data_IF_452985120464
#
_entry.id   IF_452985120464
#
_cell.length_a   1.000
_cell.length_b   1.000
_cell.length_c   1.000
_cell.angle_alpha   90.00
_cell.angle_beta   90.00
_cell.angle_gamma   90.00
#
_symmetry.space_group_name_H-M   'P 1'
#
loop_
_entity.id
_entity.type
_entity.pdbx_description
1 polymer ?
#
# COMPACT_ATOMS: atom_id res chain seq x y z
N UNK A 1 -2.34 11.72 -16.81
CA UNK A 1 -2.99 11.65 -16.02
C UNK A 1 -2.35 11.49 -14.71
N UNK A 2 -3.22 11.62 -14.44
CA UNK A 2 -2.33 12.23 -13.49
C UNK A 2 -2.33 11.24 -12.11
N UNK A 3 -1.34 10.27 -12.08
CA UNK A 3 -1.56 10.31 -10.99
C UNK A 3 -0.82 11.23 -9.95
N UNK A 4 -1.24 11.53 -8.81
CA UNK A 4 -1.19 12.29 -7.91
C UNK A 4 -0.31 11.70 -7.07
N UNK A 5 0.91 11.89 -7.33
CA UNK A 5 1.53 10.95 -6.31
C UNK A 5 1.87 11.51 -4.56
N UNK A 6 1.40 12.63 -4.67
CA UNK A 6 1.82 13.32 -3.23
C UNK A 6 0.85 13.52 -2.52
N UNK A 7 -0.19 12.81 -2.73
CA UNK A 7 -1.36 12.53 -2.33
C UNK A 7 -1.66 11.42 -1.92
N UNK A 8 -1.00 10.95 -0.70
CA UNK A 8 -0.76 9.52 -0.51
C UNK A 8 -2.41 9.44 -0.09
N UNK A 9 -2.73 8.18 -0.60
CA UNK A 9 -3.91 7.46 -0.40
C UNK A 9 -5.21 7.82 -0.92
N UNK A 10 -5.02 8.87 -1.39
CA UNK A 10 -6.59 9.42 -1.56
C UNK A 10 -7.25 8.70 -2.36
N UNK A 11 -8.07 8.71 -3.40
CA UNK A 11 -8.84 8.61 -4.27
C UNK A 11 -9.81 8.93 -4.47
N UNK A 12 -10.49 8.89 -4.45
CA UNK A 12 -11.32 9.13 -4.94
C UNK A 12 -11.84 9.41 -6.28
N UNK A 13 -12.35 9.94 -6.53
CA UNK A 13 -12.96 10.29 -8.17
C UNK A 13 -13.87 11.47 -7.52
N UNK A 14 -13.84 11.94 -8.33
CA UNK A 14 -14.71 12.87 -8.57
C UNK A 14 -15.12 13.45 -7.30
N UNK A 15 -16.14 13.09 -6.62
CA UNK A 15 -16.45 13.67 -5.53
C UNK A 15 -16.04 13.00 -4.10
N UNK A 16 -14.77 13.53 -3.78
CA UNK A 16 -14.05 12.63 -3.06
C UNK A 16 -14.57 12.05 -1.96
N UNK A 17 -14.50 10.90 -2.10
CA UNK A 17 -14.96 10.15 -0.84
C UNK A 17 -13.99 9.91 -0.08
N UNK A 18 -13.84 10.13 1.40
CA UNK A 18 -12.74 9.50 2.21
C UNK A 18 -13.26 8.17 2.66
N UNK A 19 -12.33 6.75 2.63
CA UNK A 19 -12.68 5.63 2.70
C UNK A 19 -12.55 5.81 4.70
N UNK A 20 -13.67 5.18 4.97
CA UNK A 20 -13.46 5.11 6.36
C UNK A 20 -12.53 4.59 7.40
N UNK A 21 -12.27 5.31 8.60
CA UNK A 21 -10.93 4.39 9.14
C UNK A 21 -11.83 3.37 9.92
N UNK A 22 -10.68 2.25 10.09
CA UNK A 22 -10.96 0.59 10.34
C UNK A 22 -10.34 -0.32 9.66
N UNK A 23 -10.54 -1.36 9.46
CA UNK A 23 -10.02 -2.39 9.23
C UNK A 23 -10.62 -2.73 7.60
N UNK A 24 -10.32 -2.88 6.65
CA UNK A 24 -11.27 -3.44 5.41
C UNK A 24 -10.41 -4.28 4.89
N UNK A 25 -11.39 -5.44 4.27
CA UNK A 25 -10.90 -6.33 3.20
C UNK A 25 -10.21 -5.62 1.82
N UNK A 26 -9.12 -5.72 1.51
CA UNK A 26 -8.56 -5.11 0.37
C UNK A 26 -8.03 -6.08 -0.56
N UNK A 27 -7.65 -5.86 -2.28
CA UNK A 27 -6.73 -6.63 -2.71
C UNK A 27 -5.86 -5.76 -3.45
N UNK A 28 -4.66 -6.47 -3.83
CA UNK A 28 -3.70 -5.93 -4.59
C UNK A 28 -3.86 -6.02 -5.87
N UNK A 29 -4.40 -4.81 -6.91
CA UNK A 29 -4.47 -5.48 -8.33
C UNK A 29 -3.49 -4.57 -8.94
N UNK A 30 -2.75 -3.77 -8.49
CA UNK A 30 -1.64 -3.39 -9.37
C UNK A 30 -0.39 -2.93 -8.47
N UNK A 31 0.27 -3.04 -8.77
CA UNK A 31 1.73 -1.82 -8.72
C UNK A 31 2.50 -1.53 -9.66
N UNK A 32 3.39 -0.32 -8.94
CA UNK A 32 4.11 -0.16 -10.19
C UNK A 32 5.06 0.90 -9.56
N UNK A 33 6.37 0.49 -10.27
CA UNK A 33 7.65 0.49 -10.30
C UNK A 33 8.40 2.01 -10.70
N UNK A 34 8.53 2.82 -10.20
CA UNK A 34 9.32 3.82 -10.71
C UNK A 34 10.64 4.08 -10.84
N UNK A 35 11.71 2.91 -10.82
CA UNK A 35 12.77 2.99 -10.80
C UNK A 35 13.78 4.12 -10.31
N UNK A 36 15.32 3.48 -10.60
CA UNK A 36 16.02 4.05 -9.21
C UNK A 36 16.18 5.90 -9.13
N UNK A 37 15.99 6.57 -8.62
CA UNK A 37 16.30 8.10 -8.74
C UNK A 37 16.80 8.61 -7.34
N UNK A 38 17.30 10.17 -7.49
CA UNK A 38 18.31 10.90 -6.24
C UNK A 38 17.16 10.85 -5.55
N UNK A 39 16.86 11.41 -4.39
CA UNK A 39 15.73 11.91 -3.31
C UNK A 39 16.75 12.76 -2.35
N UNK A 40 16.66 14.45 -1.60
CA UNK A 40 16.81 14.64 -1.06
C UNK A 40 15.21 15.31 -0.34
N UNK A 41 15.81 15.27 1.04
CA UNK A 41 14.47 15.99 1.88
C UNK A 41 15.58 16.96 2.61
N UNK A 42 14.98 18.47 2.90
CA UNK A 42 15.51 19.50 3.62
C UNK A 42 16.74 19.71 4.01
N UNK A 43 17.08 19.83 4.40
CA UNK A 43 18.86 19.61 4.61
C UNK A 43 19.53 18.01 4.89
N UNK A 44 19.12 16.96 4.32
CA UNK A 44 19.50 15.73 4.61
C UNK A 44 20.11 15.81 2.97
N UNK A 45 21.43 14.55 2.87
CA UNK A 45 21.76 14.27 1.90
C UNK A 45 21.35 13.88 0.90
N UNK A 46 21.24 13.77 -0.22
CA UNK A 46 20.53 13.28 -1.11
C UNK A 46 21.00 11.74 -1.27
N UNK A 47 19.95 10.91 -1.53
CA UNK A 47 19.74 9.30 -1.74
C UNK A 47 19.33 8.58 -2.36
N UNK A 48 19.92 7.53 -2.82
CA UNK A 48 19.17 6.72 -3.46
C UNK A 48 17.97 6.13 -3.42
N UNK A 49 17.12 6.42 -4.31
CA UNK A 49 15.52 5.58 -3.53
C UNK A 49 15.25 5.10 -5.08
N UNK A 50 13.85 3.75 -4.80
CA UNK A 50 13.41 3.12 -5.75
C UNK A 50 12.20 2.97 -5.49
N UNK A 51 11.15 3.82 -5.47
CA UNK A 51 9.69 3.85 -5.29
C UNK A 51 9.05 2.62 -5.95
N UNK A 52 8.11 2.16 -4.96
CA UNK A 52 7.14 1.45 -5.76
C UNK A 52 5.77 2.12 -4.94
N UNK A 53 4.65 1.83 -5.79
CA UNK A 53 3.31 2.13 -5.45
C UNK A 53 2.81 0.93 -5.11
N UNK A 54 2.07 0.75 -3.99
CA UNK A 54 1.31 -0.06 -4.19
C UNK A 54 -0.62 0.04 -4.53
N UNK A 55 -1.28 -0.27 -5.46
CA UNK A 55 -2.90 -0.01 -5.50
C UNK A 55 -3.50 -0.91 -4.99
N UNK A 56 -4.69 -0.48 -4.05
CA UNK A 56 -5.64 -1.66 -3.47
C UNK A 56 -7.22 -1.35 -3.41
N UNK A 57 -7.81 -2.02 -3.63
CA UNK A 57 -9.07 -2.14 -4.19
C UNK A 57 -9.98 -2.45 -2.92
N UNK A 58 -11.19 -2.05 -2.73
CA UNK A 58 -11.99 -2.30 -1.47
C UNK A 58 -13.12 -3.07 -1.56
N UNK A 59 -13.33 -4.02 -2.51
CA UNK A 59 -14.58 -4.61 -3.02
C UNK A 59 -15.43 -4.49 -2.35
N UNK A 60 -15.94 -3.99 -0.95
CA UNK A 60 -17.07 -3.81 -0.24
C UNK A 60 -17.22 -2.76 0.09
N UNK A 61 -16.37 -1.59 -0.23
CA UNK A 61 -16.77 -0.01 -0.20
C UNK A 61 -16.93 0.53 -1.48
N UNK A 62 -18.30 1.07 -1.60
CA UNK A 62 -18.16 1.72 -3.11
C UNK A 62 -18.58 3.14 -2.98
N UNK A 63 -18.42 3.65 -4.53
CA UNK A 63 -18.14 5.16 -3.98
C UNK A 63 -20.20 5.33 -4.74
N UNK A 64 -20.56 6.55 -4.76
CA UNK A 64 -21.66 7.01 -4.93
C UNK A 64 -22.78 6.14 -6.18
N UNK A 65 -21.30 6.13 -7.10
CA UNK A 65 -21.60 5.27 -8.79
C UNK A 65 -21.68 3.73 -8.30
N UNK A 66 -21.29 3.07 -7.31
CA UNK A 66 -21.17 2.10 -6.86
C UNK A 66 -19.41 1.35 -8.34
N UNK A 67 -18.75 1.95 -7.73
CA UNK A 67 -17.22 1.42 -8.42
C UNK A 67 -16.70 1.35 -7.02
N UNK A 68 -15.95 0.49 -6.75
CA UNK A 68 -15.43 -0.21 -5.77
C UNK A 68 -14.16 1.02 -5.44
N UNK A 69 -13.48 0.93 -4.05
CA UNK A 69 -12.60 2.54 -3.62
C UNK A 69 -11.72 2.03 -3.39
N UNK A 70 -10.44 2.86 -3.93
CA UNK A 70 -8.92 2.38 -3.80
C UNK A 70 -8.23 3.12 -3.20
N UNK A 71 -6.91 3.18 -2.93
CA UNK A 71 -6.29 3.61 -1.98
C UNK A 71 -4.66 3.02 -2.50
N UNK A 72 -3.65 4.05 -2.66
CA UNK A 72 -2.29 3.76 -3.07
C UNK A 72 -1.18 3.44 -1.71
N UNK A 73 -0.74 3.35 -1.38
CA UNK A 73 1.06 3.02 -0.63
C UNK A 73 2.26 2.98 -1.05
N UNK A 74 2.73 4.14 -1.12
CA UNK A 74 4.30 4.15 -1.56
C UNK A 74 5.18 3.62 -0.74
N UNK A 75 6.50 2.79 -0.90
CA UNK A 75 7.30 2.34 -0.32
C UNK A 75 8.19 2.29 -1.18
N UNK A 76 9.42 2.47 -0.23
CA UNK A 76 11.06 2.68 -0.89
C UNK A 76 11.35 0.73 -1.41
N UNK A 77 11.44 0.24 -2.47
CA UNK A 77 11.42 -1.16 -2.75
C UNK A 77 12.77 -1.44 -2.07
N UNK A 78 12.84 -2.09 -1.11
CA UNK A 78 13.98 -3.15 -0.35
C UNK A 78 13.30 -4.00 0.55
N UNK A 79 14.15 -5.12 0.15
CA UNK A 79 13.47 -6.04 1.32
C UNK A 79 14.70 -6.50 2.14
N UNK A 80 15.33 -5.23 2.46
CA UNK A 80 16.32 -5.32 3.95
C UNK A 80 15.22 -5.28 5.03
N UNK A 81 16.01 -6.46 6.31
CA UNK A 81 15.08 -6.54 7.30
C UNK A 81 14.40 -5.53 8.01
N UNK A 82 15.23 -4.20 7.53
CA UNK A 82 14.66 -2.92 8.75
C UNK A 82 13.45 -1.90 7.62
N UNK A 83 13.58 -2.88 6.35
CA UNK A 83 12.58 -1.85 5.26
C UNK A 83 11.28 -1.86 5.87
N UNK A 84 10.05 -1.49 5.23
CA UNK A 84 8.57 -0.74 5.91
C UNK A 84 7.81 -1.71 4.93
N UNK A 85 8.70 -2.26 3.93
CA UNK A 85 8.07 -2.88 2.57
C UNK A 85 8.23 -4.66 3.02
N UNK A 86 9.47 -4.85 3.57
CA UNK A 86 9.62 -6.16 4.40
C UNK A 86 8.53 -6.14 5.54
N UNK A 87 8.43 -5.33 6.01
CA UNK A 87 7.92 -5.45 7.38
C UNK A 87 5.95 -5.64 7.06
N UNK A 88 6.08 -5.02 6.05
CA UNK A 88 4.66 -4.76 5.79
C UNK A 88 4.02 -6.29 5.35
N UNK A 89 5.06 -7.02 3.87
CA UNK A 89 4.91 -8.09 3.55
C UNK A 89 4.69 -9.64 4.62
N UNK A 90 5.45 -9.08 5.36
CA UNK A 90 5.74 -10.15 6.84
C UNK A 90 4.45 -10.05 7.65
N UNK A 91 3.84 -8.82 7.94
CA UNK A 91 2.48 -9.34 8.76
C UNK A 91 1.47 -9.48 7.56
N UNK A 92 1.46 -8.87 6.58
CA UNK A 92 0.37 -9.89 5.78
C UNK A 92 0.72 -11.35 5.31
N UNK A 93 2.08 -11.61 5.12
CA UNK A 93 1.89 -13.01 5.10
C UNK A 93 1.74 -14.23 6.15
N UNK A 94 1.65 -13.34 7.59
CA UNK A 94 1.55 -13.56 8.62
C UNK A 94 2.92 -14.33 9.29
N UNK A 95 4.18 -14.52 8.29
CA UNK A 95 5.64 -15.07 9.02
C UNK A 95 6.44 -14.22 8.30
N UNK A 96 7.64 -14.30 8.90
CA UNK A 96 9.01 -13.67 8.53
C UNK A 96 9.28 -14.51 7.04
N UNK A 97 10.09 -13.68 6.58
CA UNK A 97 10.90 -14.26 5.33
C UNK A 97 12.42 -14.87 5.82
N UNK A 98 12.40 -16.24 4.83
CA UNK A 98 13.79 -16.74 5.43
C UNK A 98 14.66 -16.05 4.03
N UNK A 99 16.04 -16.11 3.94
CA UNK A 99 16.96 -15.74 3.27
C UNK A 99 16.81 -16.04 1.88
N UNK A 100 16.24 -17.54 1.90
CA UNK A 100 16.11 -17.51 0.43
C UNK A 100 15.16 -17.73 -0.34
N UNK A 101 14.03 -17.70 0.65
CA UNK A 101 13.38 -17.04 0.18
C UNK A 101 13.20 -15.88 -0.55
N UNK A 102 14.03 -14.98 -0.40
CA UNK A 102 13.91 -13.41 -0.74
C UNK A 102 14.78 -13.82 -2.21
N UNK A 103 15.45 -14.50 -2.80
CA UNK A 103 16.18 -14.61 -3.94
C UNK A 103 14.90 -14.81 -4.70
N UNK A 104 13.92 -15.69 -4.51
CA UNK A 104 12.90 -15.74 -5.94
C UNK A 104 11.95 -14.88 -5.49
N UNK A 105 11.99 -14.08 -4.73
CA UNK A 105 10.89 -12.95 -4.45
C UNK A 105 10.15 -11.93 -5.74
N UNK A 106 9.09 -12.68 -5.66
CA UNK A 106 8.48 -11.85 -7.52
C UNK A 106 7.31 -10.90 -6.33
N UNK A 107 7.11 -10.17 -6.80
CA UNK A 107 5.63 -9.05 -6.62
C UNK A 107 4.57 -9.16 -7.78
N UNK A 108 4.95 -10.23 -8.77
CA UNK A 108 3.76 -10.33 -9.43
C UNK A 108 3.10 -11.62 -8.66
N UNK A 109 3.52 -12.24 -7.70
CA UNK A 109 2.67 -13.13 -6.93
C UNK A 109 1.64 -12.79 -5.77
N UNK A 110 1.67 -10.91 -5.53
CA UNK A 110 1.10 -10.59 -4.65
C UNK A 110 -0.07 -10.10 -5.28
N UNK A 111 -0.17 -9.98 -6.81
CA UNK A 111 -1.57 -9.18 -7.63
C UNK A 111 -2.63 -10.54 -7.11
N UNK A 112 -3.59 -9.66 -6.97
CA UNK A 112 -5.04 -9.96 -6.68
C UNK A 112 -5.52 -11.12 -5.43
N UNK A 113 -4.34 -11.20 -4.41
CA UNK A 113 -4.29 -11.34 -2.98
C UNK A 113 -5.20 -10.68 -2.02
N UNK A 114 -5.97 -10.89 -1.33
CA UNK A 114 -6.73 -10.37 -0.74
C UNK A 114 -6.00 -9.87 0.87
N UNK A 115 -5.62 -8.75 1.62
CA UNK A 115 -5.22 -8.72 2.91
C UNK A 115 -6.53 -7.62 3.61
N UNK A 116 -6.13 -7.61 5.07
CA UNK A 116 -7.35 -6.77 5.80
C UNK A 116 -5.99 -5.45 6.22
N UNK A 117 -6.57 -4.46 6.02
CA UNK A 117 -6.09 -3.09 5.43
C UNK A 117 -6.38 -2.40 6.67
N UNK A 118 -5.46 -2.07 7.40
CA UNK A 118 -6.24 -0.83 8.44
C UNK A 118 -6.04 0.64 7.93
N UNK A 119 -7.06 1.19 8.00
CA UNK A 119 -7.11 2.56 7.23
C UNK A 119 -7.25 3.58 8.53
N UNK A 120 -6.40 5.06 8.66
CA UNK A 120 -6.70 5.73 9.59
C UNK A 120 -6.59 6.89 8.70
N UNK A 121 -7.47 8.13 9.98
CA UNK A 121 -7.55 9.27 8.88
C UNK A 121 -6.71 10.68 9.66
N UNK A 122 -6.13 11.36 8.84
CA UNK A 122 -5.03 12.48 9.41
C UNK A 122 -5.70 13.66 8.76
N UNK A 123 -5.34 14.75 9.98
CA UNK A 123 -5.65 15.84 9.47
C UNK A 123 -4.06 16.57 8.14
N UNK A 124 -4.71 17.25 7.53
CA UNK A 124 -4.21 17.97 6.09
C UNK A 124 -3.83 19.49 6.90
N UNK A 125 -2.61 19.92 6.15
CA UNK A 125 -1.97 21.58 6.64
C UNK A 125 -3.16 22.31 6.51
N UNK A 126 -4.44 21.86 4.98
CA UNK A 126 -5.51 22.81 5.07
C UNK A 126 -6.72 22.54 5.72
N UNK A 127 -6.71 21.61 6.63
CA UNK A 127 -7.82 21.04 7.69
C UNK A 127 -8.83 20.23 7.23
N UNK A 128 -8.33 19.85 5.98
CA UNK A 128 -9.53 18.43 5.42
C UNK A 128 -8.80 17.28 5.93
N UNK A 129 -9.40 15.85 6.05
CA UNK A 129 -8.89 14.80 6.58
C UNK A 129 -8.61 14.14 5.43
N UNK A 130 -7.38 13.60 5.56
CA UNK A 130 -6.98 12.39 4.36
C UNK A 130 -6.81 10.59 4.83
N UNK A 131 -7.00 9.94 4.63
CA UNK A 131 -6.70 8.82 4.71
C UNK A 131 -5.55 8.06 4.22
N UNK A 132 -4.61 7.25 5.02
CA UNK A 132 -3.92 6.20 4.96
C UNK A 132 -3.84 5.07 5.41
N UNK A 133 -3.19 4.09 4.92
CA UNK A 133 -2.63 2.92 5.31
C UNK A 133 -2.00 2.74 6.30
N UNK A 134 -2.21 2.03 7.55
CA UNK A 134 -1.26 1.84 8.28
C UNK A 134 -0.75 0.90 8.62
N UNK A 135 -1.35 -0.35 8.81
CA UNK A 135 -1.22 -1.93 8.42
C UNK A 135 -1.90 -2.87 7.50
N UNK A 136 -1.23 -3.75 7.14
CA UNK A 136 -1.72 -4.97 6.08
C UNK A 136 -1.76 -5.90 7.29
N UNK A 137 -2.70 -7.01 7.06
CA UNK A 137 -2.52 -8.18 7.81
C UNK A 137 -3.36 -8.93 6.95
N UNK A 138 -2.74 -10.43 7.64
CA UNK A 138 -3.48 -11.80 7.10
C UNK A 138 -4.63 -11.65 7.00
N UNK A 139 -6.15 -12.19 6.09
CA UNK A 139 -6.70 -12.42 6.56
C UNK A 139 -7.07 -13.40 7.30
N UNK A 140 -8.55 -13.49 8.12
CA UNK A 140 -9.25 -14.16 9.25
C UNK A 140 -9.43 -15.60 8.72
N UNK A 141 -10.20 -15.72 7.81
CA UNK A 141 -11.01 -16.92 7.23
C UNK A 141 -10.06 -17.56 6.62
N UNK A 142 -8.76 -18.30 6.51
CA UNK A 142 -7.52 -18.87 6.09
C UNK A 142 -7.17 -18.84 4.49
N UNK A 143 -8.34 -17.73 3.70
CA UNK A 143 -7.59 -17.95 2.69
C UNK A 143 -6.23 -17.18 2.41
N UNK A 144 -5.85 -17.94 1.78
CA UNK A 144 -4.31 -18.37 1.05
C UNK A 144 -4.07 -16.80 0.68
N UNK A 145 -3.45 -16.49 1.19
CA UNK A 145 -3.26 -14.56 0.89
C UNK A 145 -1.88 -13.88 0.08
N UNK A 146 -0.92 -14.54 0.38
CA UNK A 146 0.08 -14.21 0.15
C UNK A 146 0.97 -15.72 -0.24
N UNK A 147 1.69 -16.15 -1.70
CA UNK A 147 1.88 -16.97 -2.77
C UNK A 147 3.09 -17.20 -1.68
N UNK A 148 3.11 -18.25 -1.79
CA UNK A 148 4.45 -18.68 -1.02
C UNK A 148 5.57 -18.91 -1.75
#
# INVERSE_FOLDING_TARGET
MGLNLGEAGGTGGGGYELIPAGDHKGVLYMYAEVGHHMESYKDEPERKVWPIFFFWEFPELRTDDDRPMSMMKRYNFSMHEKSSLRADLQFWRGKKYKEEELKDFDLDNLLGRPAIITVEHYAKQDGSEGAKITSLEKPEDGLDVVPT
#
